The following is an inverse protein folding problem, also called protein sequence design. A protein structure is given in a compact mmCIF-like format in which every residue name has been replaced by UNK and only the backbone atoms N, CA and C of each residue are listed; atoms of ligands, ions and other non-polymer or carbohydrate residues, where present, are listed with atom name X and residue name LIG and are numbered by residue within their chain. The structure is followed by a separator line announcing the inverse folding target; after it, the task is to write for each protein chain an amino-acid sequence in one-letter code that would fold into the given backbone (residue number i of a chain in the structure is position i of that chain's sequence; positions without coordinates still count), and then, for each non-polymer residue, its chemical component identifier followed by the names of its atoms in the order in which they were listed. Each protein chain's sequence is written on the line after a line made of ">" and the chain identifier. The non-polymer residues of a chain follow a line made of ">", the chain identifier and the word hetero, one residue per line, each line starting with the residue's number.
data_IF_919185991054
#
_entry.id   IF_919185991054
#
_cell.length_a   1.000
_cell.length_b   1.000
_cell.length_c   1.000
_cell.angle_alpha   90.00
_cell.angle_beta   90.00
_cell.angle_gamma   90.00
#
_symmetry.space_group_name_H-M   'P 1'
#
loop_
_entity.id
_entity.type
_entity.pdbx_description
1 polymer ?
#
# COMPACT_ATOMS: atom_id res chain seq x y z
N UNK A 1 7.41 13.36 -35.15
CA UNK A 1 8.22 11.80 -34.65
C UNK A 1 7.32 11.74 -33.58
N UNK A 2 6.83 10.24 -33.64
CA UNK A 2 5.80 9.79 -32.78
C UNK A 2 6.72 8.78 -31.56
N UNK A 3 6.69 9.35 -30.60
CA UNK A 3 7.18 8.09 -29.46
C UNK A 3 5.85 7.73 -28.71
N UNK A 4 5.96 6.60 -28.69
CA UNK A 4 4.81 5.58 -28.55
C UNK A 4 5.52 4.96 -27.13
N UNK A 5 3.90 5.72 -26.36
CA UNK A 5 3.58 5.07 -24.70
C UNK A 5 4.02 3.70 -24.51
N UNK A 6 4.68 3.34 -24.40
CA UNK A 6 4.96 2.20 -23.33
C UNK A 6 4.24 2.03 -22.28
N UNK A 7 3.03 1.15 -22.31
CA UNK A 7 2.82 0.97 -20.64
C UNK A 7 3.70 0.42 -19.93
N UNK A 8 4.03 1.09 -19.20
CA UNK A 8 4.73 0.50 -17.77
C UNK A 8 3.80 -0.28 -17.21
N UNK A 9 3.69 -1.67 -17.04
CA UNK A 9 3.49 -2.66 -16.31
C UNK A 9 5.28 -2.78 -15.56
N UNK A 10 4.88 -2.35 -14.23
CA UNK A 10 6.37 -2.37 -13.61
C UNK A 10 7.12 -3.26 -13.62
N UNK A 11 8.24 -3.70 -14.18
CA UNK A 11 9.12 -4.79 -14.27
C UNK A 11 10.55 -4.35 -13.95
N UNK A 12 10.24 -4.94 -12.47
CA UNK A 12 11.91 -4.89 -11.59
C UNK A 12 12.48 -5.10 -12.18
N UNK A 13 13.98 -4.72 -12.82
CA UNK A 13 15.05 -5.15 -13.73
C UNK A 13 16.00 -4.95 -12.71
N UNK A 14 15.99 -5.71 -11.70
CA UNK A 14 17.35 -5.82 -10.97
C UNK A 14 18.55 -6.24 -12.22
N UNK A 15 19.49 -4.79 -12.10
CA UNK A 15 20.87 -5.34 -12.71
C UNK A 15 21.61 -4.90 -11.37
N UNK A 16 22.35 -6.52 -11.30
CA UNK A 16 23.37 -6.56 -10.36
C UNK A 16 24.71 -6.59 -11.20
N UNK A 17 25.56 -5.23 -10.72
CA UNK A 17 26.64 -5.11 -11.57
C UNK A 17 27.80 -5.61 -9.98
N UNK A 18 28.61 -6.64 -10.76
CA UNK A 18 29.30 -7.68 -9.81
C UNK A 18 30.41 -6.49 -9.60
N UNK A 19 30.94 -6.20 -8.44
CA UNK A 19 32.42 -5.89 -8.05
C UNK A 19 32.87 -6.79 -7.04
N UNK A 20 34.34 -7.47 -8.25
CA UNK A 20 35.04 -8.36 -7.63
C UNK A 20 35.33 -8.71 -6.50
N UNK A 21 35.13 -10.29 -6.48
CA UNK A 21 35.61 -10.88 -4.43
C UNK A 21 35.99 -11.66 -5.47
N UNK A 22 36.86 -12.71 -5.61
CA UNK A 22 37.27 -13.83 -5.99
C UNK A 22 36.78 -14.88 -4.58
N UNK A 23 35.68 -15.01 -4.64
CA UNK A 23 35.70 -16.28 -3.83
C UNK A 23 35.29 -17.54 -4.58
N UNK A 24 35.89 -18.69 -4.57
CA UNK A 24 35.66 -19.96 -4.95
C UNK A 24 34.42 -20.08 -5.84
N UNK A 25 33.69 -19.99 -6.68
CA UNK A 25 32.43 -19.93 -6.44
C UNK A 25 32.40 -21.92 -7.06
N UNK A 26 32.27 -23.23 -5.48
CA UNK A 26 31.42 -24.03 -5.67
C UNK A 26 30.73 -24.01 -6.94
N UNK A 27 30.84 -24.63 -8.05
CA UNK A 27 29.75 -24.67 -9.42
C UNK A 27 28.55 -24.88 -8.77
N UNK A 28 27.51 -24.22 -8.52
CA UNK A 28 26.12 -25.04 -7.86
C UNK A 28 25.67 -25.99 -8.77
N UNK A 29 25.89 -26.84 -8.49
CA UNK A 29 25.52 -28.23 -9.86
C UNK A 29 24.13 -27.88 -10.89
N UNK A 30 23.86 -27.99 -12.13
CA UNK A 30 22.88 -28.17 -12.60
C UNK A 30 21.69 -28.04 -12.36
N UNK A 31 21.45 -29.66 -11.22
CA UNK A 31 20.38 -29.79 -10.08
C UNK A 31 20.01 -28.58 -9.44
N UNK A 32 21.03 -27.92 -8.81
CA UNK A 32 20.75 -27.22 -7.57
C UNK A 32 19.86 -25.51 -8.67
N UNK A 33 20.30 -24.81 -9.31
CA UNK A 33 19.82 -24.31 -10.28
C UNK A 33 18.76 -24.56 -10.92
N UNK A 34 18.33 -26.00 -11.77
CA UNK A 34 16.70 -26.14 -11.98
C UNK A 34 15.80 -26.95 -10.57
N UNK A 35 16.48 -26.75 -9.44
CA UNK A 35 15.12 -26.91 -8.48
C UNK A 35 14.95 -25.34 -8.36
N UNK A 36 15.72 -24.27 -7.97
CA UNK A 36 15.54 -23.01 -7.97
C UNK A 36 14.37 -22.43 -9.16
N UNK A 37 14.97 -23.07 -10.45
CA UNK A 37 13.67 -22.09 -11.56
C UNK A 37 12.50 -23.23 -11.83
N UNK A 38 12.35 -24.29 -10.88
CA UNK A 38 11.20 -24.74 -10.81
C UNK A 38 9.81 -23.89 -9.65
N UNK A 39 11.05 -23.59 -8.68
CA UNK A 39 10.60 -22.87 -7.37
C UNK A 39 9.92 -21.38 -7.88
N UNK A 40 11.15 -20.64 -8.68
CA UNK A 40 10.61 -19.68 -9.54
C UNK A 40 9.22 -19.64 -10.22
N UNK A 41 9.45 -20.75 -11.20
CA UNK A 41 7.94 -20.45 -12.15
C UNK A 41 6.52 -21.06 -10.99
N UNK A 42 6.82 -21.66 -9.90
CA UNK A 42 5.59 -22.03 -9.00
C UNK A 42 5.13 -20.19 -8.44
N UNK A 43 6.29 -19.55 -8.06
CA UNK A 43 6.08 -17.99 -7.75
C UNK A 43 5.38 -17.17 -8.68
N UNK A 44 6.57 -17.22 -10.11
CA UNK A 44 5.67 -16.45 -10.80
C UNK A 44 3.97 -16.67 -11.35
N UNK A 45 3.49 -18.09 -11.15
CA UNK A 45 2.35 -18.79 -11.44
C UNK A 45 1.27 -17.93 -10.20
N UNK A 46 1.86 -17.28 -9.04
CA UNK A 46 0.79 -16.79 -8.39
C UNK A 46 1.11 -15.16 -7.99
N UNK A 47 1.62 -14.58 -8.78
CA UNK A 47 2.18 -13.56 -8.94
C UNK A 47 0.62 -12.67 -9.94
N UNK A 48 -0.66 -13.17 -9.64
CA UNK A 48 -1.22 -12.86 -10.60
C UNK A 48 -2.60 -11.89 -9.92
N UNK A 49 -3.45 -11.30 -11.13
CA UNK A 49 -4.04 -10.65 -10.54
C UNK A 49 -6.06 -11.39 -10.07
N UNK A 50 -5.90 -12.43 -11.15
CA UNK A 50 -6.84 -13.09 -10.96
C UNK A 50 -7.20 -14.39 -10.48
N UNK A 51 -7.69 -14.89 -9.52
CA UNK A 51 -8.18 -15.98 -8.91
C UNK A 51 -8.60 -16.91 -9.89
N UNK A 52 -8.04 -18.29 -10.05
CA UNK A 52 -8.83 -19.25 -10.69
C UNK A 52 -9.21 -20.46 -9.51
N UNK A 53 -9.66 -22.12 -9.87
CA UNK A 53 -9.92 -22.90 -8.66
C UNK A 53 -8.68 -23.41 -8.67
N UNK A 54 -7.53 -23.38 -9.73
CA UNK A 54 -6.18 -24.12 -9.04
C UNK A 54 -5.18 -22.56 -8.19
N UNK A 55 -5.71 -21.53 -8.23
CA UNK A 55 -5.39 -21.04 -6.97
C UNK A 55 -4.63 -21.43 -5.34
N UNK A 56 -5.69 -22.03 -4.89
CA UNK A 56 -5.13 -22.35 -3.78
C UNK A 56 -3.96 -23.54 -3.67
N UNK A 57 -4.33 -24.53 -4.94
CA UNK A 57 -3.51 -25.49 -4.82
C UNK A 57 -2.16 -25.11 -5.53
N UNK A 58 -1.93 -23.88 -5.81
CA UNK A 58 -0.89 -23.37 -7.04
C UNK A 58 -0.13 -22.57 -5.57
N UNK A 59 -0.40 -21.94 -4.49
CA UNK A 59 0.03 -21.14 -3.71
C UNK A 59 0.96 -22.47 -2.42
N UNK A 60 0.00 -23.59 -2.08
CA UNK A 60 0.27 -24.18 -1.26
C UNK A 60 1.77 -25.18 -1.71
N UNK A 61 1.97 -25.15 -3.59
CA UNK A 61 2.80 -25.89 -4.34
C UNK A 61 3.93 -24.98 -3.83
N UNK A 62 3.66 -23.64 -4.36
CA UNK A 62 4.82 -22.62 -4.38
C UNK A 62 5.95 -22.91 -3.17
N UNK A 63 4.83 -22.36 -2.12
CA UNK A 63 5.31 -22.90 -0.60
C UNK A 63 6.20 -24.11 -0.23
N UNK A 64 5.66 -25.07 -0.77
CA UNK A 64 5.93 -26.54 -0.20
C UNK A 64 7.33 -26.97 -1.34
N UNK A 65 7.58 -26.04 -2.53
CA UNK A 65 8.76 -25.78 -3.32
C UNK A 65 10.10 -25.33 -2.83
N UNK A 66 9.56 -23.81 -2.11
CA UNK A 66 10.15 -23.09 -1.49
C UNK A 66 11.25 -23.56 -0.33
N UNK A 67 9.86 -24.41 0.86
CA UNK A 67 10.64 -24.96 1.50
C UNK A 67 11.21 -26.23 1.36
N UNK A 68 11.24 -26.48 0.71
CA UNK A 68 12.06 -27.85 -0.19
C UNK A 68 13.44 -27.59 -0.62
N UNK A 69 13.73 -26.27 -0.88
CA UNK A 69 15.05 -25.87 -1.16
C UNK A 69 16.04 -25.45 -0.24
N UNK A 70 17.16 -26.07 -0.31
CA UNK A 70 18.41 -25.44 0.49
C UNK A 70 18.57 -23.82 0.57
N UNK A 71 19.10 -23.48 1.48
CA UNK A 71 19.49 -21.89 1.64
C UNK A 71 20.14 -21.41 0.47
N UNK A 72 21.23 -22.50 -0.15
CA UNK A 72 21.99 -22.26 -1.04
C UNK A 72 21.49 -22.21 -2.34
N UNK A 73 19.89 -23.02 -2.84
CA UNK A 73 19.48 -23.00 -3.53
C UNK A 73 18.23 -22.23 -3.88
N UNK A 74 17.85 -21.44 -2.42
CA UNK A 74 16.89 -20.23 -2.20
C UNK A 74 17.83 -19.16 -3.02
N UNK A 75 18.94 -18.68 -2.58
CA UNK A 75 19.44 -17.70 -2.95
C UNK A 75 19.78 -17.49 -5.21
N UNK A 76 19.56 -18.79 -5.71
CA UNK A 76 19.43 -18.91 -6.95
C UNK A 76 18.23 -18.71 -7.74
N UNK A 77 17.02 -18.62 -6.87
CA UNK A 77 15.61 -18.35 -6.85
C UNK A 77 15.94 -16.48 -7.82
N UNK A 78 15.29 -17.03 -9.13
CA UNK A 78 15.49 -16.18 -10.01
C UNK A 78 14.51 -16.18 -10.82
N UNK A 79 13.35 -15.03 -10.96
CA UNK A 79 12.02 -15.19 -11.96
C UNK A 79 11.52 -14.02 -12.53
N UNK A 80 10.15 -13.53 -13.15
CA UNK A 80 9.75 -12.47 -13.55
C UNK A 80 8.93 -11.56 -12.29
N UNK A 81 8.91 -12.75 -11.02
CA UNK A 81 8.76 -11.63 -9.98
C UNK A 81 9.00 -12.49 -9.09
N UNK A 82 10.13 -13.62 -9.25
CA UNK A 82 10.58 -14.41 -8.23
C UNK A 82 11.49 -14.07 -7.63
N UNK A 83 12.20 -14.39 -6.63
CA UNK A 83 13.98 -14.08 -6.09
C UNK A 83 13.72 -14.58 -4.85
N UNK A 84 15.11 -14.09 -4.34
CA UNK A 84 15.38 -15.40 -3.23
C UNK A 84 15.28 -14.80 -1.63
N UNK A 85 14.37 -13.41 -2.01
CA UNK A 85 13.79 -13.38 -0.47
C UNK A 85 12.18 -13.15 -0.89
N UNK A 86 11.50 -13.94 -1.93
CA UNK A 86 10.19 -13.88 -1.98
C UNK A 86 9.28 -14.09 -0.67
N UNK A 87 9.50 -14.87 -0.34
CA UNK A 87 8.85 -15.53 0.77
C UNK A 87 9.64 -15.20 2.65
N UNK A 88 10.65 -13.68 1.87
CA UNK A 88 11.08 -14.01 3.45
C UNK A 88 11.45 -12.67 3.62
N UNK A 89 10.57 -11.27 2.57
CA UNK A 89 11.42 -10.20 2.45
C UNK A 89 10.36 -9.65 3.89
N UNK A 90 8.55 -10.11 3.65
CA UNK A 90 7.65 -9.21 4.35
C UNK A 90 7.95 -9.49 5.76
N UNK A 91 7.99 -9.21 6.70
CA UNK A 91 8.73 -9.18 7.98
C UNK A 91 7.31 -9.29 9.43
N UNK A 92 7.21 -9.65 10.31
CA UNK A 92 6.36 -9.24 11.17
C UNK A 92 5.36 -10.30 11.87
N UNK A 93 4.74 -10.58 12.64
CA UNK A 93 3.92 -11.73 13.24
C UNK A 93 2.84 -11.64 12.27
N UNK A 94 2.35 -12.74 11.59
CA UNK A 94 1.10 -12.65 10.62
C UNK A 94 0.05 -13.52 11.91
N UNK A 95 0.15 -13.48 12.93
CA UNK A 95 -0.75 -14.23 14.02
C UNK A 95 -1.23 -13.38 15.06
N UNK A 96 -0.77 -12.29 15.08
CA UNK A 96 -1.41 -10.79 15.32
C UNK A 96 -2.54 -10.05 14.37
N UNK A 97 -2.89 -10.72 13.45
CA UNK A 97 -3.62 -10.43 12.12
C UNK A 97 -4.80 -11.26 12.24
N UNK A 98 -6.27 -10.63 11.86
CA UNK A 98 -7.24 -11.83 11.65
C UNK A 98 -7.62 -11.45 10.10
N UNK A 99 -7.96 -12.26 9.15
CA UNK A 99 -8.26 -12.56 7.80
C UNK A 99 -9.83 -11.43 8.13
N UNK A 100 -10.76 -11.78 9.15
CA UNK A 100 -12.14 -11.18 8.99
C UNK A 100 -13.08 -11.91 8.08
N UNK A 101 -12.56 -12.82 7.39
CA UNK A 101 -13.78 -14.13 6.64
C UNK A 101 -14.85 -14.50 7.72
N UNK A 102 -15.31 -14.18 8.46
CA UNK A 102 -16.11 -15.24 9.43
C UNK A 102 -17.92 -15.53 8.81
N UNK A 103 -18.08 -16.67 9.00
CA UNK A 103 -19.37 -17.45 8.36
C UNK A 103 -20.50 -16.92 9.92
N UNK A 104 -21.72 -16.59 9.46
CA UNK A 104 -22.77 -17.08 10.65
C UNK A 104 -23.06 -15.52 10.85
N UNK A 105 -22.51 -14.40 10.25
CA UNK A 105 -22.28 -13.40 10.84
C UNK A 105 -23.81 -12.50 10.98
N UNK A 106 -24.78 -12.74 10.83
CA UNK A 106 -26.33 -12.10 11.01
C UNK A 106 -26.51 -10.97 9.75
N UNK A 107 -27.54 -10.31 9.97
CA UNK A 107 -28.26 -9.68 8.43
C UNK A 107 -27.14 -8.17 7.98
N UNK A 108 -26.26 -7.79 9.21
CA UNK A 108 -25.71 -6.46 8.58
C UNK A 108 -24.09 -6.93 8.92
N UNK A 109 -23.60 -5.93 7.79
CA UNK A 109 -22.00 -5.98 7.72
C UNK A 109 -21.13 -4.74 7.10
N UNK A 110 -20.11 -4.88 7.48
CA UNK A 110 -19.63 -3.68 7.31
C UNK A 110 -18.54 -4.36 6.44
N UNK A 111 -18.29 -4.42 4.83
CA UNK A 111 -17.12 -4.73 4.61
C UNK A 111 -16.26 -3.65 4.13
N UNK A 112 -14.73 -4.17 4.69
CA UNK A 112 -13.85 -3.13 4.93
C UNK A 112 -12.62 -3.55 3.34
N UNK A 113 -12.97 -2.51 2.44
CA UNK A 113 -12.19 -3.51 1.18
C UNK A 113 -10.89 -1.96 1.22
N UNK A 114 -9.67 -2.99 1.06
CA UNK A 114 -8.14 -2.30 1.14
C UNK A 114 -7.59 -2.86 -0.25
N UNK A 115 -6.89 -2.23 -0.80
CA UNK A 115 -5.51 -2.70 -1.48
C UNK A 115 -5.21 -4.10 -1.36
N UNK A 116 -4.34 -3.86 0.16
CA UNK A 116 -4.09 -4.99 0.78
C UNK A 116 -2.29 -5.08 1.06
N UNK A 117 -1.84 -5.78 1.59
CA UNK A 117 -0.38 -5.97 2.08
C UNK A 117 0.35 -7.04 2.37
N UNK A 118 0.96 -7.26 1.98
CA UNK A 118 1.46 -8.47 2.12
C UNK A 118 3.05 -8.74 3.78
N UNK A 119 3.15 -7.39 3.78
CA UNK A 119 3.97 -6.98 4.98
C UNK A 119 3.06 -6.82 6.11
N UNK A 120 3.62 -8.26 6.88
CA UNK A 120 2.17 -8.45 8.21
C UNK A 120 2.42 -7.23 9.37
N UNK A 121 3.48 -6.54 9.69
CA UNK A 121 3.56 -5.29 10.51
C UNK A 121 2.73 -4.25 9.77
N UNK A 122 2.54 -3.77 8.88
CA UNK A 122 2.06 -2.98 8.03
C UNK A 122 0.14 -3.29 8.41
N UNK A 123 0.43 -4.92 7.84
CA UNK A 123 -1.39 -5.12 8.05
C UNK A 123 -1.86 -4.87 9.14
N UNK A 124 -1.12 -5.15 10.39
CA UNK A 124 -1.52 -5.46 11.54
C UNK A 124 -1.60 -3.44 11.75
N UNK A 125 -0.83 -2.67 11.97
CA UNK A 125 -0.84 -1.51 12.06
C UNK A 125 -1.61 -0.56 11.15
N UNK A 126 -2.02 -0.59 9.99
CA UNK A 126 -2.53 0.28 9.01
C UNK A 126 -3.99 -0.27 8.74
N UNK A 127 -4.34 -1.49 8.46
CA UNK A 127 -5.43 -2.32 8.27
C UNK A 127 -6.11 -2.47 9.17
N UNK A 128 -5.51 -3.36 9.60
CA UNK A 128 -6.38 -3.77 10.80
C UNK A 128 -6.56 -2.74 12.08
N UNK A 129 -5.95 -1.74 12.24
CA UNK A 129 -6.36 -0.53 13.18
C UNK A 129 -7.48 0.28 12.42
N UNK A 130 -7.70 0.23 11.40
CA UNK A 130 -8.66 0.98 10.82
C UNK A 130 -10.28 -0.14 11.09
N UNK A 131 -9.93 -1.43 10.82
CA UNK A 131 -11.24 -2.55 10.65
C UNK A 131 -11.52 -2.38 12.53
N UNK A 132 -9.95 -2.03 13.62
CA UNK A 132 -10.73 -2.59 14.74
C UNK A 132 -11.80 -1.22 15.46
N UNK A 133 -11.15 -0.16 14.51
CA UNK A 133 -12.17 1.18 14.94
C UNK A 133 -13.47 1.23 14.10
N UNK A 134 -13.62 0.56 13.06
CA UNK A 134 -14.93 0.57 13.06
C UNK A 134 -15.61 -0.47 13.58
N UNK A 135 -14.87 -1.39 14.00
CA UNK A 135 -16.06 -2.78 14.64
C UNK A 135 -16.03 -1.77 15.73
N UNK A 136 -15.14 -1.39 16.51
CA UNK A 136 -15.90 -0.56 17.88
C UNK A 136 -16.70 0.32 18.24
N UNK A 137 -16.84 1.09 16.98
CA UNK A 137 -17.62 2.17 16.74
C UNK A 137 -19.61 1.61 16.23
N UNK A 138 -19.16 0.74 16.05
CA UNK A 138 -20.64 -0.68 15.25
C UNK A 138 -20.78 -1.63 15.79
N UNK A 139 -20.84 -2.12 17.16
CA UNK A 139 -20.74 -3.03 17.93
C UNK A 139 -21.82 -3.77 17.19
N UNK A 140 -23.27 -3.69 16.35
CA UNK A 140 -24.16 -4.42 16.01
C UNK A 140 -23.86 -4.59 14.23
N UNK A 141 -22.94 -4.80 13.90
CA UNK A 141 -22.12 -4.90 12.67
C UNK A 141 -21.24 -5.71 12.52
N UNK A 142 -21.09 -6.83 12.20
CA UNK A 142 -20.41 -7.66 11.13
C UNK A 142 -19.65 -6.80 10.50
N UNK A 143 -17.92 -7.06 10.88
CA UNK A 143 -16.76 -6.56 10.16
C UNK A 143 -16.21 -7.15 9.51
N UNK A 144 -15.84 -7.43 8.72
CA UNK A 144 -15.31 -8.18 7.53
C UNK A 144 -14.35 -7.44 6.46
N UNK A 145 -13.21 -8.22 6.05
CA UNK A 145 -12.64 -7.71 5.19
C UNK A 145 -12.37 -8.11 3.81
N UNK A 146 -12.01 -7.20 2.82
CA UNK A 146 -11.60 -7.98 1.38
C UNK A 146 -10.49 -7.18 0.73
N UNK A 147 -9.64 -7.96 -0.12
CA UNK A 147 -8.39 -7.66 -0.41
C UNK A 147 -8.63 -7.12 -2.47
N UNK A 148 -8.34 -6.33 -2.41
CA UNK A 148 -8.85 -5.71 -4.33
C UNK A 148 -7.19 -6.18 -5.01
N UNK A 149 -6.51 -6.69 -4.53
CA UNK A 149 -4.79 -6.96 -4.92
C UNK A 149 -4.57 -8.60 -4.94
N UNK A 150 -5.21 -9.35 -5.66
CA UNK A 150 -5.08 -10.99 -5.61
C UNK A 150 -3.33 -11.81 -5.59
N UNK A 151 -2.21 -10.77 -6.12
CA UNK A 151 -1.37 -10.85 -6.09
C UNK A 151 -0.89 -11.10 -4.36
N UNK A 152 -1.42 -10.28 -4.01
CA UNK A 152 -0.96 -9.99 -1.92
C UNK A 152 -1.70 -10.77 -1.60
N UNK A 153 -3.05 -11.28 -2.17
CA UNK A 153 -3.77 -12.30 -1.54
C UNK A 153 -2.95 -13.51 -1.69
N UNK A 154 -2.30 -13.98 -2.57
CA UNK A 154 -2.12 -15.13 -3.10
C UNK A 154 -1.00 -15.01 -2.22
N UNK A 155 0.16 -14.18 -2.13
CA UNK A 155 1.51 -14.14 -1.42
C UNK A 155 1.00 -14.35 0.24
N UNK A 156 0.70 -13.72 0.73
CA UNK A 156 -0.15 -13.75 2.14
C UNK A 156 -0.47 -15.42 2.22
N UNK A 157 -1.72 -15.89 1.58
CA UNK A 157 -2.01 -17.07 1.58
C UNK A 157 -0.93 -18.05 1.31
N UNK A 158 0.42 -18.16 0.50
CA UNK A 158 1.44 -19.03 0.09
C UNK A 158 2.09 -19.14 2.10
N UNK A 159 2.63 -17.99 1.63
CA UNK A 159 3.86 -17.63 2.87
C UNK A 159 2.93 -17.86 4.28
N UNK A 160 2.03 -16.99 4.43
CA UNK A 160 1.50 -17.61 6.22
C UNK A 160 0.19 -18.63 6.40
N UNK A 161 -0.19 -18.86 4.91
CA UNK A 161 -1.42 -19.95 4.94
C UNK A 161 -2.72 -19.12 5.61
N UNK A 162 -2.64 -17.99 5.28
CA UNK A 162 -4.35 -17.02 5.73
C UNK A 162 -4.82 -17.17 4.78
N UNK A 163 -5.99 -16.77 4.82
CA UNK A 163 -7.26 -16.76 3.64
C UNK A 163 -7.60 -15.37 3.62
N UNK A 164 -7.78 -14.75 3.08
CA UNK A 164 -8.11 -13.43 2.91
C UNK A 164 -8.81 -13.28 1.65
N UNK A 165 -10.27 -12.91 1.86
CA UNK A 165 -11.44 -12.77 0.62
C UNK A 165 -11.01 -11.51 -0.08
N UNK A 166 -11.10 -12.15 -1.41
CA UNK A 166 -11.00 -11.18 -2.73
C UNK A 166 -12.49 -10.30 -2.77
N UNK A 167 -12.84 -9.58 -3.48
CA UNK A 167 -13.86 -8.77 -3.47
C UNK A 167 -15.33 -9.88 -3.96
N UNK A 168 -15.04 -10.84 -5.20
CA UNK A 168 -16.02 -11.80 -5.57
C UNK A 168 -16.11 -12.52 -4.56
N UNK A 169 -15.33 -13.24 -3.88
CA UNK A 169 -15.59 -14.37 -2.69
C UNK A 169 -15.94 -13.57 -1.27
N UNK A 170 -15.48 -12.39 -0.84
CA UNK A 170 -16.22 -11.38 0.44
C UNK A 170 -17.82 -11.40 0.05
N UNK A 171 -18.36 -10.95 -1.16
CA UNK A 171 -19.59 -10.75 -1.50
C UNK A 171 -20.26 -12.02 -1.78
N UNK A 172 -20.02 -13.07 -2.47
CA UNK A 172 -20.36 -14.09 -2.26
C UNK A 172 -20.69 -14.81 -1.17
N UNK A 173 -19.72 -14.80 -0.01
CA UNK A 173 -20.04 -14.87 1.67
C UNK A 173 -20.94 -14.31 2.11
N UNK A 174 -20.96 -12.63 1.82
CA UNK A 174 -21.95 -11.61 2.25
C UNK A 174 -23.48 -12.44 1.63
N UNK A 175 -23.71 -12.91 0.35
CA UNK A 175 -24.90 -13.51 0.03
C UNK A 175 -25.54 -14.91 0.85
N UNK A 176 -24.25 -15.82 1.10
CA UNK A 176 -24.60 -17.31 1.35
C UNK A 176 -24.67 -16.85 3.27
N UNK A 177 -23.93 -15.81 3.58
CA UNK A 177 -24.53 -15.49 5.41
C UNK A 177 -25.68 -14.85 5.64
N UNK A 178 -26.55 -14.55 4.57
CA UNK A 178 -27.73 -13.98 4.13
C UNK A 178 -27.88 -12.19 4.54
N UNK A 179 -26.80 -11.58 4.29
CA UNK A 179 -26.94 -10.72 4.96
C UNK A 179 -27.65 -9.72 3.83
N UNK A 180 -28.58 -8.90 4.59
CA UNK A 180 -29.22 -7.67 4.10
C UNK A 180 -29.17 -6.29 4.09
N UNK A 181 -28.20 -5.89 4.66
CA UNK A 181 -27.61 -4.76 4.98
C UNK A 181 -26.30 -4.71 4.76
N UNK A 182 -25.28 -4.12 3.66
CA UNK A 182 -23.94 -4.46 3.42
C UNK A 182 -23.61 -2.62 3.05
N UNK A 183 -22.58 -2.68 4.13
CA UNK A 183 -22.36 -1.32 3.92
C UNK A 183 -20.57 -1.40 3.78
N UNK A 184 -19.93 -0.93 3.01
CA UNK A 184 -19.03 -1.12 1.88
C UNK A 184 -17.78 0.19 2.52
N UNK A 185 -16.76 -0.32 3.53
CA UNK A 185 -16.24 0.92 3.22
C UNK A 185 -14.40 0.87 2.55
N UNK A 186 -14.19 1.61 1.51
CA UNK A 186 -12.68 1.38 1.06
C UNK A 186 -11.84 1.78 1.65
N UNK A 187 -10.70 1.54 2.25
CA UNK A 187 -9.88 2.42 2.68
C UNK A 187 -9.09 2.78 1.74
N UNK A 188 -9.40 2.78 0.39
CA UNK A 188 -9.15 3.43 -0.81
C UNK A 188 -8.13 5.15 -0.35
N UNK A 189 -7.17 5.61 -0.45
CA UNK A 189 -6.81 7.11 -0.51
C UNK A 189 -7.95 7.97 -1.06
N UNK A 190 -8.36 7.41 -2.27
CA UNK A 190 -9.04 8.57 -3.10
C UNK A 190 -10.10 7.49 -4.57
N UNK A 191 -11.17 8.24 -4.97
CA UNK A 191 -11.22 7.82 -6.30
C UNK A 191 -10.50 7.35 -7.30
N UNK A 192 -10.05 6.23 -7.05
CA UNK A 192 -9.44 6.01 -8.10
C UNK A 192 -9.11 4.66 -8.77
N UNK A 193 -8.70 3.74 -9.74
CA UNK A 193 -8.87 3.10 -10.21
C UNK A 193 -9.19 1.63 -9.68
N UNK A 194 -9.12 1.10 -8.60
CA UNK A 194 -9.36 0.27 -7.67
C UNK A 194 -10.85 0.49 -6.50
N UNK A 195 -10.80 2.06 -6.41
CA UNK A 195 -12.27 2.00 -6.17
C UNK A 195 -13.09 2.24 -7.03
N UNK A 196 -12.75 2.42 -8.59
CA UNK A 196 -13.72 2.17 -9.65
C UNK A 196 -13.96 1.00 -9.90
N UNK A 197 -13.06 -0.58 -9.84
CA UNK A 197 -13.42 -1.55 -9.52
C UNK A 197 -14.19 -2.32 -8.66
N UNK A 198 -13.97 -2.21 -7.35
CA UNK A 198 -14.96 -2.17 -6.48
C UNK A 198 -16.08 -1.69 -6.59
N UNK A 199 -16.67 -0.78 -7.27
CA UNK A 199 -17.97 0.14 -7.49
C UNK A 199 -18.43 -0.90 -9.01
N UNK A 200 -17.80 -1.28 -9.31
CA UNK A 200 -18.04 -2.61 -10.76
C UNK A 200 -18.43 -3.74 -10.31
N UNK A 201 -17.57 -4.23 -9.37
CA UNK A 201 -17.94 -5.58 -8.29
C UNK A 201 -18.71 -5.51 -8.09
N UNK A 202 -19.37 -4.70 -7.60
CA UNK A 202 -20.61 -4.04 -6.78
C UNK A 202 -22.20 -4.13 -7.54
N UNK A 203 -21.57 -4.04 -8.69
CA UNK A 203 -22.87 -3.94 -9.27
C UNK A 203 -23.29 -5.20 -10.03
N UNK A 204 -22.84 -6.24 -9.59
CA UNK A 204 -23.20 -7.70 -10.13
C UNK A 204 -24.19 -8.44 -9.25
N UNK A 205 -24.12 -7.69 -7.51
CA UNK A 205 -25.10 -7.87 -6.31
C UNK A 205 -26.19 -7.34 -6.14
N UNK A 206 -26.02 -6.19 -6.89
CA UNK A 206 -27.33 -5.21 -6.98
C UNK A 206 -28.59 -6.12 -6.94
N UNK A 207 -29.40 -6.62 -6.07
CA UNK A 207 -30.88 -7.26 -6.07
C UNK A 207 -30.54 -8.67 -5.13
N UNK A 208 -29.54 -9.01 -5.02
CA UNK A 208 -29.04 -10.52 -4.13
C UNK A 208 -28.68 -9.60 -2.65
N UNK A 209 -28.44 -8.83 -2.62
CA UNK A 209 -28.68 -7.77 -1.07
C UNK A 209 -29.31 -6.78 -1.04
N UNK A 210 -30.61 -6.96 -0.09
CA UNK A 210 -31.46 -5.83 -0.25
C UNK A 210 -30.73 -4.51 0.04
N UNK A 211 -30.25 -4.12 0.41
CA UNK A 211 -29.46 -2.42 0.57
C UNK A 211 -27.73 -2.85 1.11
N UNK A 212 -27.16 -2.30 -0.45
CA UNK A 212 -25.59 -1.95 -0.22
C UNK A 212 -25.10 -0.30 -0.37
N UNK A 213 -24.95 -0.03 0.68
CA UNK A 213 -23.97 1.55 0.70
C UNK A 213 -22.83 1.28 0.36
N UNK A 214 -21.93 2.59 0.01
CA UNK A 214 -20.63 2.80 -0.21
C UNK A 214 -20.28 3.94 0.72
N UNK A 215 -19.66 4.19 1.12
CA UNK A 215 -18.81 5.17 2.47
C UNK A 215 -17.99 5.84 1.00
N UNK A 216 -17.52 6.91 1.58
CA UNK A 216 -16.44 7.69 1.01
C UNK A 216 -14.57 7.17 0.87
N UNK A 217 -13.92 7.34 -0.04
CA UNK A 217 -12.71 6.77 0.54
C UNK A 217 -11.73 7.83 1.60
N UNK A 218 -10.55 7.40 1.55
CA UNK A 218 -9.97 8.65 2.44
C UNK A 218 -9.95 10.22 2.11
N UNK A 219 -9.59 10.65 0.99
CA UNK A 219 -9.87 12.19 0.64
C UNK A 219 -11.24 12.79 0.57
N UNK A 220 -11.96 11.56 0.85
CA UNK A 220 -13.16 12.24 -0.10
C UNK A 220 -13.68 12.80 -1.51
N UNK A 221 -14.12 13.49 -1.86
CA UNK A 221 -14.20 13.81 -3.15
C UNK A 221 -13.34 14.48 -4.30
N UNK A 222 -12.70 14.18 -4.91
CA UNK A 222 -11.76 14.22 -6.40
C UNK A 222 -12.55 15.27 -6.58
N UNK A 223 -12.04 17.20 -6.89
CA UNK A 223 -12.09 18.02 -7.60
C UNK A 223 -11.86 17.81 -8.51
N UNK A 224 -12.03 19.46 -9.70
CA UNK A 224 -11.41 19.10 -11.34
C UNK A 224 -9.97 19.55 -11.42
N UNK A 225 -9.58 20.36 -10.12
CA UNK A 225 -8.21 20.54 -10.56
C UNK A 225 -7.84 20.72 -8.93
N UNK A 226 -6.51 21.20 -9.19
CA UNK A 226 -5.60 21.35 -7.80
C UNK A 226 -5.81 22.66 -6.76
N UNK A 227 -7.21 23.35 -6.69
CA UNK A 227 -7.65 24.79 -5.92
C UNK A 227 -8.31 23.37 -5.26
N UNK A 228 -9.48 22.43 -5.79
CA UNK A 228 -10.67 22.09 -5.06
C UNK A 228 -10.37 21.28 -4.13
N UNK A 229 -10.65 21.65 -2.85
CA UNK A 229 -9.62 20.88 -1.65
C UNK A 229 -11.56 20.83 -0.94
N UNK A 230 -11.39 19.83 0.67
CA UNK A 230 -12.85 19.28 1.03
C UNK A 230 -12.27 19.32 2.69
N UNK A 231 -12.68 19.05 3.77
CA UNK A 231 -12.35 18.48 5.16
C UNK A 231 -11.60 17.71 5.29
N UNK A 232 -11.81 16.53 4.22
CA UNK A 232 -11.23 15.50 4.49
C UNK A 232 -9.68 15.65 4.52
N UNK A 233 -9.49 15.95 3.04
CA UNK A 233 -7.99 16.37 3.19
C UNK A 233 -7.18 17.15 3.80
N UNK A 234 -8.55 18.20 4.26
CA UNK A 234 -7.60 19.16 5.73
C UNK A 234 -7.51 18.31 6.70
N UNK A 235 -8.56 17.66 7.06
CA UNK A 235 -8.23 16.70 8.57
C UNK A 235 -7.07 15.42 8.49
N UNK A 236 -6.50 14.90 6.85
CA UNK A 236 -5.88 13.97 6.73
C UNK A 236 -4.09 15.30 6.83
N UNK A 237 -4.25 15.66 6.26
CA UNK A 237 -2.95 16.68 6.06
C UNK A 237 -2.71 17.08 7.05
N UNK A 238 -3.83 18.00 8.32
CA UNK A 238 -3.08 18.48 9.81
C UNK A 238 -2.67 16.71 10.38
N UNK A 239 -3.54 15.87 10.93
CA UNK A 239 -3.02 14.20 11.08
C UNK A 239 -1.88 14.10 10.69
N UNK A 240 -1.36 13.94 9.46
CA UNK A 240 0.12 12.96 9.09
C UNK A 240 1.11 14.10 8.86
N UNK A 241 0.98 15.54 9.23
CA UNK A 241 1.88 16.46 9.14
C UNK A 241 2.18 16.34 10.78
N UNK A 242 1.05 16.45 11.87
CA UNK A 242 1.34 15.75 13.12
C UNK A 242 2.36 14.99 13.40
N UNK A 243 1.92 14.21 13.27
CA UNK A 243 2.65 12.71 13.13
C UNK A 243 3.84 12.39 13.00
N UNK A 244 4.38 12.59 11.65
CA UNK A 244 5.52 12.57 10.94
C UNK A 244 6.30 13.29 12.11
N UNK A 245 5.98 14.90 12.11
CA UNK A 245 6.92 15.75 13.51
C UNK A 245 6.84 15.26 14.44
N UNK A 246 5.74 14.58 14.95
CA UNK A 246 5.99 13.66 16.48
C UNK A 246 7.22 12.77 16.40
N UNK A 247 7.06 12.04 15.30
CA UNK A 247 7.85 10.62 15.44
C UNK A 247 9.43 11.34 15.13
N UNK A 248 9.41 12.12 14.50
CA UNK A 248 10.80 13.22 14.22
C UNK A 248 11.34 14.14 15.93
N UNK A 249 10.73 14.02 16.38
CA UNK A 249 10.57 14.50 18.02
C UNK A 249 10.87 15.88 17.80
N UNK A 250 10.42 16.56 16.95
CA UNK A 250 9.24 17.63 17.06
C UNK A 250 7.82 18.17 17.55
N UNK A 251 7.74 19.48 18.23
CA UNK A 251 5.99 19.55 18.82
C UNK A 251 5.01 19.67 17.45
N UNK A 252 5.54 19.97 16.48
CA UNK A 252 4.65 20.58 15.02
C UNK A 252 5.44 20.78 13.89
N UNK A 253 5.21 20.78 13.00
CA UNK A 253 5.45 21.02 11.57
C UNK A 253 6.27 22.29 11.39
N UNK A 254 5.66 23.87 12.72
CA UNK A 254 6.36 25.07 12.85
C UNK A 254 7.71 24.93 13.49
N UNK A 255 8.24 24.00 14.40
CA UNK A 255 9.29 23.50 15.27
C UNK A 255 10.21 22.80 13.98
N UNK A 256 9.63 21.97 13.38
CA UNK A 256 10.47 21.06 12.20
C UNK A 256 11.10 22.33 11.27
N UNK A 257 10.61 23.14 11.04
CA UNK A 257 10.57 24.19 10.30
C UNK A 257 11.49 25.03 10.44
N UNK A 258 11.47 25.49 11.72
CA UNK A 258 12.39 25.84 12.31
C UNK A 258 13.75 25.99 12.37
N UNK A 259 13.91 24.16 12.74
CA UNK A 259 15.02 23.29 12.63
C UNK A 259 15.48 23.14 11.32
N UNK A 260 15.21 23.97 10.18
CA UNK A 260 15.38 23.62 8.88
C UNK A 260 15.06 22.21 8.27
N UNK A 261 13.91 21.61 8.39
CA UNK A 261 13.67 20.12 8.26
C UNK A 261 12.32 20.26 7.45
N UNK A 262 12.67 19.84 6.68
CA UNK A 262 10.97 19.62 5.20
C UNK A 262 10.95 18.17 5.52
N UNK A 263 9.39 18.03 5.83
CA UNK A 263 8.49 16.61 5.79
C UNK A 263 8.02 16.31 4.62
N UNK A 264 8.65 15.46 3.55
CA UNK A 264 7.82 14.54 2.22
C UNK A 264 6.98 13.96 2.66
N UNK A 265 6.17 14.05 1.82
CA UNK A 265 5.07 12.92 1.90
C UNK A 265 5.31 12.29 0.43
N UNK A 266 4.84 11.25 0.08
CA UNK A 266 5.12 10.67 -0.42
C UNK A 266 4.13 9.44 -0.92
N UNK A 267 2.84 9.53 -2.02
CA UNK A 267 2.09 8.92 -2.41
C UNK A 267 2.53 8.07 -3.56
N UNK A 268 1.69 6.91 -3.91
CA UNK A 268 2.17 5.93 -5.12
C UNK A 268 1.94 6.88 -6.54
N UNK A 269 1.26 7.63 -6.93
CA UNK A 269 1.01 8.42 -7.85
C UNK A 269 -0.01 7.17 -8.43
N UNK A 270 -0.84 7.88 -9.93
CA UNK A 270 -1.33 6.72 -10.68
C UNK A 270 -1.91 7.70 -12.17
N UNK A 271 -1.70 7.14 -13.28
CA UNK A 271 -2.49 7.68 -14.77
C UNK A 271 -3.75 8.08 -14.55
N UNK A 272 -4.62 7.21 -13.46
CA UNK A 272 -6.18 7.61 -13.41
C UNK A 272 -6.48 9.14 -13.17
N UNK A 273 -7.59 9.87 -13.53
CA UNK A 273 -8.20 10.93 -13.71
C UNK A 273 -7.91 11.70 -11.98
N UNK A 274 -8.13 10.78 -11.09
CA UNK A 274 -7.98 11.39 -9.75
C UNK A 274 -6.37 11.47 -9.27
N UNK A 275 -5.77 11.52 -10.18
CA UNK A 275 -4.06 12.01 -9.46
C UNK A 275 -4.08 13.49 -9.11
N UNK A 276 -4.95 14.38 -9.57
CA UNK A 276 -5.07 15.52 -9.00
C UNK A 276 -5.29 15.50 -7.88
N UNK A 277 -5.81 14.72 -6.98
CA UNK A 277 -5.45 14.65 -5.79
C UNK A 277 -4.44 15.18 -4.77
N UNK A 278 -3.40 14.42 -5.54
CA UNK A 278 -1.98 14.73 -5.09
C UNK A 278 -1.55 16.57 -5.01
N UNK A 279 -1.83 16.83 -5.89
CA UNK A 279 -1.85 18.61 -6.32
C UNK A 279 -2.95 19.32 -5.24
N UNK A 280 -3.68 18.51 -5.02
CA UNK A 280 -4.49 18.83 -3.44
C UNK A 280 -4.34 18.95 -2.49
N UNK A 281 -3.92 17.63 -2.30
CA UNK A 281 -2.87 17.58 -0.86
C UNK A 281 -2.00 18.88 -0.50
N UNK A 282 -0.94 19.12 -1.43
CA UNK A 282 0.08 20.33 -2.01
C UNK A 282 -0.65 21.34 -1.03
N UNK A 283 -1.81 22.19 -2.16
CA UNK A 283 -2.98 23.06 -1.53
C UNK A 283 -3.27 23.14 -0.74
N UNK A 284 -3.68 22.03 -0.43
CA UNK A 284 -4.15 22.30 1.20
C UNK A 284 -2.91 22.33 2.12
N UNK A 285 -2.00 21.74 2.16
CA UNK A 285 -0.56 21.92 3.01
C UNK A 285 -0.21 23.17 3.27
N UNK A 286 0.05 24.47 1.71
CA UNK A 286 0.47 25.46 1.33
C UNK A 286 -0.65 25.96 2.31
N UNK A 287 -2.32 26.15 2.26
CA UNK A 287 -3.66 26.52 2.92
C UNK A 287 -3.83 26.51 4.34
N UNK A 288 -2.31 25.75 4.93
CA UNK A 288 -2.45 25.21 6.42
C UNK A 288 -1.19 26.23 6.74
N UNK A 289 -0.37 26.63 5.76
CA UNK A 289 1.10 27.50 6.21
C UNK A 289 1.90 26.18 6.33
N UNK A 290 1.91 25.56 6.11
CA UNK A 290 3.08 24.00 5.89
C UNK A 290 4.07 24.33 5.18
N UNK A 291 4.76 25.42 4.79
CA UNK A 291 6.01 25.78 4.03
C UNK A 291 6.89 24.88 4.07
N UNK A 292 7.20 23.95 4.83
CA UNK A 292 8.27 22.79 4.80
C UNK A 292 7.20 21.59 4.54
N UNK A 293 6.12 21.47 4.01
CA UNK A 293 5.43 20.02 3.51
C UNK A 293 5.38 20.05 2.04
N UNK A 294 5.95 19.09 1.55
CA UNK A 294 6.13 18.64 -0.32
C UNK A 294 5.45 17.19 -0.14
N UNK A 295 4.90 17.40 -1.25
CA UNK A 295 3.70 16.16 -1.63
C UNK A 295 4.26 15.68 -2.64
N UNK A 296 5.23 14.63 -2.74
CA UNK A 296 5.27 13.28 -4.01
C UNK A 296 4.79 12.37 -4.43
N UNK A 297 5.60 11.45 -5.19
CA UNK A 297 4.53 10.29 -5.68
C UNK A 297 5.57 9.39 -6.55
N UNK A 298 5.84 8.24 -6.40
CA UNK A 298 6.48 7.27 -6.34
C UNK A 298 6.99 7.17 -8.18
N UNK A 299 5.56 7.28 -8.94
CA UNK A 299 4.86 6.55 -10.24
C UNK A 299 5.76 8.44 -10.99
N UNK A 300 5.80 9.86 -10.11
CA UNK A 300 5.84 11.01 -11.05
C UNK A 300 4.53 11.77 -11.30
N UNK A 301 3.50 10.99 -10.87
CA UNK A 301 2.39 11.03 -11.58
C UNK A 301 1.57 11.57 -10.74
N UNK A 302 0.86 12.94 -10.78
CA UNK A 302 0.95 14.08 -11.78
C UNK A 302 2.16 14.53 -11.85
N UNK A 303 2.47 15.14 -13.20
CA UNK A 303 3.86 16.08 -13.10
C UNK A 303 4.45 16.83 -12.51
N UNK A 304 5.19 16.95 -12.02
CA UNK A 304 5.92 17.57 -11.17
C UNK A 304 6.29 16.85 -9.40
N UNK A 305 5.30 15.65 -9.39
CA UNK A 305 5.47 15.47 -7.91
C UNK A 305 6.91 14.13 -7.95
N UNK A 306 7.66 13.90 -8.82
CA UNK A 306 9.00 13.14 -8.82
C UNK A 306 10.09 12.93 -7.88
N UNK A 307 10.55 12.12 -7.50
CA UNK A 307 11.65 12.51 -6.91
C UNK A 307 12.58 13.66 -7.63
N UNK A 308 13.16 13.80 -8.70
CA UNK A 308 14.47 14.77 -8.80
C UNK A 308 13.19 16.38 -8.55
N UNK A 309 12.19 16.28 -9.19
CA UNK A 309 11.19 17.77 -9.29
C UNK A 309 11.26 18.18 -7.55
N UNK A 310 11.08 16.88 -6.08
CA UNK A 310 10.95 17.39 -4.81
C UNK A 310 12.35 17.19 -4.57
N UNK A 311 13.18 16.97 -4.78
CA UNK A 311 14.52 17.13 -4.60
C UNK A 311 14.77 18.67 -4.77
N UNK A 312 14.95 18.93 -5.74
CA UNK A 312 14.66 20.52 -6.29
C UNK A 312 13.98 21.60 -5.29
N UNK A 313 13.03 21.21 -5.27
CA UNK A 313 12.03 22.06 -4.42
C UNK A 313 12.13 22.10 -2.91
N UNK A 314 12.65 20.92 -2.40
CA UNK A 314 13.41 20.94 -0.69
C UNK A 314 14.40 21.82 -1.18
N UNK A 315 15.28 21.64 -2.14
CA UNK A 315 16.38 22.13 -1.52
C UNK A 315 16.21 24.07 -2.27
N UNK A 316 16.09 24.35 -2.95
CA UNK A 316 15.51 25.77 -3.29
C UNK A 316 14.69 25.96 -2.28
N UNK A 317 13.77 25.61 -1.28
CA UNK A 317 13.52 26.37 -0.40
C UNK A 317 14.23 26.22 0.69
N UNK A 318 15.44 25.92 1.14
CA UNK A 318 16.92 25.95 1.72
C UNK A 318 16.85 25.06 3.01
N UNK A 319 15.72 23.86 3.03
CA UNK A 319 15.89 22.86 4.29
C UNK A 319 16.95 22.03 3.71
N UNK A 320 17.45 21.51 4.75
CA UNK A 320 18.88 21.01 5.01
C UNK A 320 18.67 19.40 5.54
N UNK A 321 17.75 19.66 6.64
CA UNK A 321 16.71 18.08 6.56
C UNK A 321 15.61 17.48 6.27
N UNK A 322 15.40 16.27 6.10
CA UNK A 322 14.45 15.68 5.02
C UNK A 322 13.69 14.74 5.68
N UNK A 323 12.45 14.65 6.03
CA UNK A 323 11.74 13.76 6.91
C UNK A 323 11.17 13.03 5.60
N UNK A 324 10.89 11.63 5.23
CA UNK A 324 10.64 10.74 4.26
C UNK A 324 9.33 10.21 4.89
N UNK A 325 7.78 10.09 4.72
CA UNK A 325 7.20 9.99 5.49
C UNK A 325 5.82 9.59 3.78
N UNK A 326 4.97 8.06 4.33
CA UNK A 326 3.97 7.97 3.37
C UNK A 326 2.96 8.27 3.62
N UNK A 327 2.30 9.05 2.30
CA UNK A 327 0.98 9.41 2.37
C UNK A 327 0.51 8.32 1.17
N UNK A 328 0.15 7.12 1.90
CA UNK A 328 -0.22 5.75 1.77
C UNK A 328 -0.97 5.39 2.62
N UNK A 329 -2.46 4.92 2.76
CA UNK A 329 -2.92 4.04 3.66
C UNK A 329 -2.44 3.34 4.73
N UNK A 330 -1.35 2.63 3.68
CA UNK A 330 -0.86 1.53 4.30
C UNK A 330 0.31 1.56 3.56
N UNK A 331 1.32 1.18 4.67
CA UNK A 331 3.37 1.86 4.54
C UNK A 331 3.61 0.07 4.31
N UNK A 332 3.43 -0.57 2.71
CA UNK A 332 4.00 -1.58 2.02
C UNK A 332 5.21 -1.36 1.56
N UNK A 333 5.03 -2.70 0.38
CA UNK A 333 5.96 -2.50 -0.72
C UNK A 333 6.75 -1.26 -0.85
N UNK A 334 6.04 0.01 -1.22
CA UNK A 334 6.36 1.05 -2.14
C UNK A 334 7.52 1.79 -0.57
N UNK A 335 6.57 2.11 0.60
CA UNK A 335 6.79 2.90 1.51
C UNK A 335 8.43 2.02 2.21
N UNK A 336 8.86 0.53 2.36
CA UNK A 336 9.71 -0.21 2.06
C UNK A 336 10.62 -0.04 1.45
N UNK A 337 10.93 -0.28 0.28
CA UNK A 337 11.62 -0.49 -0.95
C UNK A 337 11.46 0.94 -1.70
N UNK A 338 10.89 1.46 -2.48
CA UNK A 338 10.85 2.62 -3.21
C UNK A 338 10.78 3.86 -2.43
N UNK A 339 10.11 3.72 -0.95
CA UNK A 339 10.46 5.01 -0.23
C UNK A 339 11.93 5.33 0.64
N UNK A 340 12.59 3.69 1.13
CA UNK A 340 13.08 3.66 2.55
C UNK A 340 14.07 3.13 2.19
N UNK A 341 14.17 2.00 0.81
CA UNK A 341 15.09 0.95 0.39
C UNK A 341 16.47 1.67 0.41
N UNK A 342 17.28 0.44 0.17
CA UNK A 342 18.84 0.59 0.10
C UNK A 342 19.27 0.46 -1.77
N UNK A 343 18.24 0.76 -2.34
CA UNK A 343 18.80 0.71 -3.57
C UNK A 343 19.05 1.79 -4.19
N UNK A 344 19.80 2.03 -5.33
CA UNK A 344 20.12 3.90 -5.42
C UNK A 344 18.70 4.56 -6.10
N UNK A 345 17.78 4.41 -6.47
CA UNK A 345 17.12 4.67 -6.97
C UNK A 345 15.46 4.67 -5.68
N UNK A 346 15.64 4.42 -4.68
CA UNK A 346 15.09 4.45 -4.02
C UNK A 346 14.96 6.27 -3.11
N UNK A 347 13.91 6.88 -3.19
CA UNK A 347 13.61 8.00 -2.53
C UNK A 347 14.65 8.27 -1.40
N UNK A 348 15.11 7.87 -0.88
CA UNK A 348 15.96 8.27 0.02
C UNK A 348 17.42 7.98 -0.19
N UNK A 349 18.03 7.22 -0.75
CA UNK A 349 19.02 7.23 -1.77
C UNK A 349 19.49 8.29 -2.32
N UNK A 350 18.48 8.76 -3.29
CA UNK A 350 18.44 9.81 -4.30
C UNK A 350 18.78 11.02 -3.31
N UNK A 351 18.02 11.44 -2.46
CA UNK A 351 17.63 12.68 -1.37
C UNK A 351 18.98 12.22 -1.00
N UNK A 352 19.81 11.42 -0.29
CA UNK A 352 21.30 11.33 -0.08
C UNK A 352 21.85 11.50 -0.67
N UNK A 353 22.32 11.16 -2.35
CA UNK A 353 23.29 11.16 -3.33
C UNK A 353 23.26 13.11 -3.81
N UNK A 354 22.44 13.21 -3.64
CA UNK A 354 21.84 14.48 -3.97
C UNK A 354 23.01 15.65 -3.94
N UNK A 355 23.24 15.42 -2.54
CA UNK A 355 24.49 15.85 -1.58
C UNK A 355 24.66 17.23 -1.06
N UNK A 356 23.47 17.62 -0.73
CA UNK A 356 22.64 19.02 -0.13
C UNK A 356 21.47 19.30 0.83
N UNK A 357 21.69 18.39 1.27
CA UNK A 357 21.29 17.54 2.40
C UNK A 357 21.91 17.03 3.92
N UNK A 358 21.84 17.59 4.90
CA UNK A 358 22.84 17.40 5.60
C UNK A 358 22.23 15.56 6.88
N UNK A 359 20.91 15.11 6.71
CA UNK A 359 20.10 14.59 6.91
C UNK A 359 19.03 14.24 6.16
N UNK A 360 18.78 12.61 5.66
CA UNK A 360 17.77 11.99 5.17
C UNK A 360 17.03 10.89 6.26
N UNK A 361 15.60 11.01 6.77
CA UNK A 361 15.55 9.98 7.83
C UNK A 361 13.64 9.55 6.88
N UNK A 362 13.76 8.36 7.06
CA UNK A 362 12.67 7.79 6.62
C UNK A 362 11.72 7.31 7.87
N UNK A 363 10.47 7.92 7.08
CA UNK A 363 9.36 6.91 8.53
C UNK A 363 8.09 5.69 8.24
N UNK A 364 8.72 4.80 8.37
CA UNK A 364 7.40 3.57 7.52
C UNK A 364 6.65 3.54 8.51
N UNK A 365 5.45 3.88 8.25
CA UNK A 365 4.27 4.47 9.19
C UNK A 365 3.37 4.55 7.84
N UNK A 366 1.97 4.05 7.86
CA UNK A 366 1.00 3.97 6.60
C UNK A 366 -0.02 5.23 7.76
N UNK A 367 -0.83 5.90 6.74
CA UNK A 367 -2.20 6.82 7.35
C UNK A 367 -2.92 6.42 8.23
N UNK A 368 -2.99 4.87 8.04
CA UNK A 368 -4.05 3.95 8.73
C UNK A 368 -3.53 3.75 10.38
N UNK A 369 -2.53 4.07 10.31
CA UNK A 369 -2.35 3.52 11.99
C UNK A 369 -2.77 5.14 12.78
N UNK A 370 -2.91 6.16 12.10
CA UNK A 370 -3.19 7.27 12.72
C UNK A 370 -4.09 7.17 13.10
N UNK A 371 -4.95 7.50 14.71
CA UNK A 371 -5.87 7.35 15.12
C UNK A 371 -7.41 8.47 14.48
N UNK A 372 -6.82 9.15 14.55
CA UNK A 372 -7.52 10.34 13.41
C UNK A 372 -8.33 10.41 11.98
N UNK A 373 -6.87 9.36 11.55
CA UNK A 373 -7.56 8.93 10.17
C UNK A 373 -8.29 7.85 10.05
N UNK A 374 -8.15 6.67 11.00
CA UNK A 374 -9.15 5.75 11.65
C UNK A 374 -10.40 6.39 11.98
N UNK A 375 -10.56 7.46 12.44
CA UNK A 375 -11.93 8.13 13.02
C UNK A 375 -12.59 8.91 11.88
N UNK A 376 -11.75 8.90 10.65
CA UNK A 376 -12.33 9.99 9.74
C UNK A 376 -12.90 8.53 9.06
N UNK A 377 -12.62 7.70 8.62
CA UNK A 377 -12.94 5.96 8.11
C UNK A 377 -14.95 5.55 8.92
N UNK A 378 -14.43 5.84 10.48
CA UNK A 378 -15.31 5.90 11.16
C UNK A 378 -16.63 7.00 10.94
N UNK A 379 -16.54 7.82 10.50
CA UNK A 379 -17.22 9.23 10.22
C UNK A 379 -17.81 8.86 9.01
N UNK A 380 -16.86 8.50 8.15
CA UNK A 380 -17.40 7.86 6.56
C UNK A 380 -18.72 6.88 6.14
N UNK A 381 -18.28 5.73 7.22
CA UNK A 381 -18.86 4.87 7.42
C UNK A 381 -20.20 5.06 8.37
N UNK A 382 -20.06 6.10 9.48
CA UNK A 382 -21.45 6.40 9.46
C UNK A 382 -22.21 7.31 8.97
N UNK A 383 -21.90 7.51 7.97
CA UNK A 383 -22.66 8.92 7.18
C UNK A 383 -23.49 7.96 5.93
N UNK A 384 -23.33 6.97 5.87
CA UNK A 384 -23.46 5.88 5.07
C UNK A 384 -24.83 4.72 6.10
N UNK A 385 -24.20 4.61 7.53
CA UNK A 385 -25.06 3.74 8.00
C UNK A 385 -26.54 4.42 8.05
N UNK A 386 -27.73 3.87 7.78
CA UNK A 386 -29.17 4.76 7.34
C UNK A 386 -29.71 4.60 9.22
#
# INVERSE_FOLDING_TARGET
>A
MKKTVKTCLAALLAASMLVGGIASASAAGGDDQAAADEVAKMIDAIYVQKRTDETDAQCAAAKAGWDALTDAQKELVEGENADPDYFGRDTGDASLDDPRNADGIGEKEILVVSFGTSFNDSRVQDIKSIEDAIAAAFPDWAVRRAFTAQIIINHVQARDGEFIDNMDQALERAVANGVKELVVQPTHLMHGAEYDEMMDALKAYKGKIEKISVAEPLLGEVGNDATVINADKEAVAKAVVADAAADAGFADAAAAKEAGTAIVLLGHGTAHVAKVTYHQMQTQMEKLGYDNVFVGTVEGEPEGTGCEEIIEAVKDAGYKNVILRPLMVVAGDHANNDMAGEEEDSWKSMFEAAGCFDSVTAQIAGLGSIEAVQNLYVAHTQAVIG
#
